data_IF_314481145248
#
_entry.id   IF_314481145248
#
_cell.length_a   1.000
_cell.length_b   1.000
_cell.length_c   1.000
_cell.angle_alpha   90.00
_cell.angle_beta   90.00
_cell.angle_gamma   90.00
#
_symmetry.space_group_name_H-M   'P 1'
#
loop_
_entity.id
_entity.type
_entity.pdbx_description
1 polymer ?
#
# COMPACT_ATOMS: atom_id res chain seq x y z
N UNK A 1 52.06 -43.71 8.99
CA UNK A 1 51.02 -42.13 8.72
C UNK A 1 49.80 -41.66 9.42
N UNK A 2 49.91 -40.99 9.97
CA UNK A 2 48.67 -40.35 10.23
C UNK A 2 47.98 -39.64 9.67
N UNK A 3 47.03 -39.70 9.18
CA UNK A 3 46.31 -38.93 8.31
C UNK A 3 45.09 -37.92 9.31
N UNK A 4 45.96 -36.92 9.60
CA UNK A 4 45.15 -35.71 9.98
C UNK A 4 43.80 -34.95 9.54
N UNK A 5 42.38 -36.17 9.89
CA UNK A 5 41.26 -35.44 9.17
C UNK A 5 41.24 -33.97 9.41
N UNK A 6 41.16 -33.22 9.07
CA UNK A 6 40.81 -31.49 9.27
C UNK A 6 39.02 -31.45 8.65
N UNK A 7 38.68 -31.61 9.63
CA UNK A 7 37.00 -31.50 9.79
C UNK A 7 36.97 -30.14 9.70
N UNK A 8 36.93 -29.57 8.68
CA UNK A 8 36.58 -27.89 8.11
C UNK A 8 34.77 -27.76 8.44
N UNK A 9 34.74 -27.65 9.46
CA UNK A 9 32.94 -27.04 10.02
C UNK A 9 32.69 -26.20 9.14
N UNK A 10 31.77 -26.22 8.49
CA UNK A 10 31.39 -25.17 7.13
C UNK A 10 30.30 -24.58 8.17
N UNK A 11 30.41 -23.37 8.56
CA UNK A 11 29.84 -22.45 9.54
C UNK A 11 28.32 -21.90 8.13
N UNK A 12 27.35 -22.36 8.72
CA UNK A 12 26.17 -21.93 7.80
C UNK A 12 25.42 -20.40 8.65
N UNK A 13 26.32 -19.48 8.17
CA UNK A 13 26.00 -18.46 8.54
C UNK A 13 24.54 -18.29 7.78
N UNK A 14 23.13 -18.83 8.70
CA UNK A 14 21.63 -17.99 7.90
C UNK A 14 21.44 -16.95 8.20
N UNK A 15 22.05 -15.91 7.40
CA UNK A 15 21.24 -14.41 7.46
C UNK A 15 20.46 -14.80 7.15
N UNK A 16 19.65 -14.48 8.52
CA UNK A 16 17.93 -14.45 8.59
C UNK A 16 17.72 -13.38 7.50
N UNK A 17 16.94 -13.37 6.46
CA UNK A 17 16.70 -12.45 5.46
C UNK A 17 15.25 -11.75 6.12
N UNK A 18 15.54 -10.31 6.67
CA UNK A 18 14.02 -9.38 6.88
C UNK A 18 13.26 -9.65 5.86
N UNK A 19 11.84 -10.59 5.98
CA UNK A 19 11.43 -10.66 5.09
C UNK A 19 10.36 -9.05 4.98
N UNK A 20 10.66 -8.58 3.24
CA UNK A 20 10.12 -7.18 3.12
C UNK A 20 8.64 -7.70 3.26
N UNK A 21 7.77 -6.77 3.58
CA UNK A 21 6.33 -6.62 3.10
C UNK A 21 6.00 -6.96 1.45
N UNK A 22 5.15 -7.50 0.99
CA UNK A 22 4.91 -7.15 -0.62
C UNK A 22 4.18 -6.33 -0.58
N UNK A 23 4.29 -5.75 -2.02
CA UNK A 23 2.93 -4.76 -2.72
C UNK A 23 1.62 -4.71 -2.39
N UNK A 24 1.22 -6.41 -2.42
CA UNK A 24 -0.24 -6.53 -1.87
C UNK A 24 -0.06 -6.17 -0.55
N UNK A 25 0.52 -6.39 0.79
CA UNK A 25 0.33 -5.85 1.81
C UNK A 25 0.62 -5.18 2.10
N UNK A 26 1.16 -3.85 1.40
CA UNK A 26 1.38 -2.48 1.76
C UNK A 26 0.05 -2.13 1.22
N UNK A 27 -0.54 -2.27 0.19
CA UNK A 27 -1.39 -1.55 -0.37
C UNK A 27 -2.72 -2.12 0.47
N UNK A 28 -3.51 -3.45 0.99
CA UNK A 28 -3.92 -4.18 1.98
C UNK A 28 -3.84 -3.26 3.19
N UNK A 29 -2.40 -2.66 3.95
CA UNK A 29 -2.24 -2.41 5.10
C UNK A 29 -3.22 -0.50 4.82
N UNK A 30 -2.85 0.14 3.68
CA UNK A 30 -3.23 1.28 3.72
C UNK A 30 -4.90 1.00 3.49
N UNK A 31 -5.42 0.55 2.86
CA UNK A 31 -7.24 0.03 2.67
C UNK A 31 -7.50 -0.22 4.03
N UNK A 32 -6.62 -0.97 4.88
CA UNK A 32 -7.05 -1.07 5.97
C UNK A 32 -7.24 0.16 7.03
N UNK A 33 -6.50 0.47 7.28
CA UNK A 33 -5.81 2.10 8.10
C UNK A 33 -7.14 3.26 7.52
N UNK A 34 -7.31 3.52 6.29
CA UNK A 34 -7.68 4.68 5.78
C UNK A 34 -9.31 4.49 5.52
N UNK A 35 -9.93 2.91 5.28
CA UNK A 35 -11.09 2.42 4.41
C UNK A 35 -11.74 1.62 4.78
N UNK A 36 -11.45 1.00 6.60
CA UNK A 36 -11.82 -0.04 6.81
C UNK A 36 -13.03 -0.02 6.75
N UNK A 37 -13.93 1.00 7.37
CA UNK A 37 -15.75 1.34 7.22
C UNK A 37 -16.03 1.47 6.25
N UNK A 38 -15.54 1.50 5.35
CA UNK A 38 -15.80 2.04 3.83
C UNK A 38 -16.91 1.06 3.43
N UNK A 39 -17.35 1.23 2.11
CA UNK A 39 -17.92 0.42 1.01
C UNK A 39 -16.55 -0.57 0.41
N UNK A 40 -17.05 -1.60 -0.17
CA UNK A 40 -15.91 -2.66 -0.99
C UNK A 40 -15.26 -1.59 -2.14
N UNK A 41 -16.37 -0.80 -2.68
CA UNK A 41 -15.42 0.53 -3.69
C UNK A 41 -15.08 1.51 -3.24
N UNK A 42 -15.19 1.73 -1.87
CA UNK A 42 -14.38 3.11 -0.98
C UNK A 42 -13.31 2.02 -1.17
N UNK A 43 -12.72 1.01 -0.59
CA UNK A 43 -11.53 0.56 -0.33
C UNK A 43 -10.88 0.08 -1.38
N UNK A 44 -11.31 -0.01 -2.54
CA UNK A 44 -11.46 -0.36 -4.23
C UNK A 44 -10.42 1.13 -4.66
N UNK A 45 -10.88 1.94 -4.15
CA UNK A 45 -10.46 3.82 -4.52
C UNK A 45 -9.49 3.86 -3.48
N UNK A 46 -9.11 3.42 -2.53
CA UNK A 46 -8.12 3.87 -1.26
C UNK A 46 -7.13 2.82 -2.19
N UNK A 47 -7.17 1.85 -2.62
CA UNK A 47 -6.36 1.14 -3.26
C UNK A 47 -5.60 1.47 -4.03
N UNK A 48 -6.30 1.95 -5.26
CA UNK A 48 -6.35 2.47 -6.69
C UNK A 48 -5.17 3.96 -6.23
N UNK A 49 -5.71 4.43 -5.40
CA UNK A 49 -4.83 5.84 -5.13
C UNK A 49 -3.39 5.53 -4.71
N UNK A 50 -3.08 4.04 -3.96
CA UNK A 50 -2.02 3.67 -3.84
C UNK A 50 -0.78 2.92 -5.09
N UNK A 51 -1.67 2.61 -5.76
CA UNK A 51 -0.99 1.92 -6.93
C UNK A 51 -1.13 3.05 -8.05
N UNK A 52 -1.81 3.74 -8.42
CA UNK A 52 -1.61 4.94 -9.10
C UNK A 52 -0.34 5.92 -8.92
N UNK A 53 -0.18 6.06 -7.49
CA UNK A 53 1.25 6.78 -7.13
C UNK A 53 2.26 5.90 -7.31
N UNK A 54 2.21 4.58 -6.86
CA UNK A 54 3.19 4.23 -7.03
C UNK A 54 3.34 3.87 -8.69
N UNK A 55 2.82 4.31 -9.59
CA UNK A 55 3.17 3.76 -11.18
C UNK A 55 3.74 5.52 -11.85
N UNK A 56 2.93 6.48 -11.19
CA UNK A 56 3.39 7.37 -11.90
C UNK A 56 4.70 8.22 -11.10
N UNK A 57 5.25 7.61 -9.88
CA UNK A 57 6.86 7.73 -9.81
C UNK A 57 7.75 6.51 -9.75
N UNK A 58 7.32 5.42 -10.21
CA UNK A 58 7.89 4.34 -10.85
C UNK A 58 8.59 3.35 -9.43
N UNK A 59 7.82 3.93 -8.54
CA UNK A 59 8.36 3.11 -7.19
C UNK A 59 6.94 2.19 -6.79
N UNK A 60 7.70 1.00 -6.13
CA UNK A 60 6.90 0.03 -5.02
C UNK A 60 5.47 0.79 -4.14
N UNK A 61 4.24 0.18 -4.48
CA UNK A 61 3.12 0.62 -3.10
C UNK A 61 3.81 0.75 -1.83
N UNK A 62 4.53 -0.10 -1.02
CA UNK A 62 5.51 -0.10 -0.26
C UNK A 62 6.25 1.11 -0.22
N UNK A 63 7.04 1.72 -1.03
CA UNK A 63 7.35 2.97 -1.18
C UNK A 63 6.54 4.40 -0.82
N UNK A 64 5.15 4.04 -1.61
CA UNK A 64 4.36 5.28 -1.48
C UNK A 64 3.90 5.22 0.03
N UNK A 65 3.32 4.30 0.73
CA UNK A 65 3.49 4.02 2.05
C UNK A 65 4.25 5.02 3.34
N UNK A 66 5.27 4.74 2.82
CA UNK A 66 6.31 5.20 4.12
C UNK A 66 7.10 6.68 3.61
N UNK A 67 6.20 7.16 2.78
CA UNK A 67 6.45 8.12 2.29
C UNK A 67 6.20 9.61 3.52
N UNK A 68 6.89 10.53 3.99
CA UNK A 68 6.81 11.10 5.26
C UNK A 68 5.60 11.92 4.94
N UNK A 69 4.64 12.47 5.95
CA UNK A 69 3.50 12.95 5.92
C UNK A 69 2.37 12.42 4.80
N UNK A 70 2.75 11.13 4.15
CA UNK A 70 1.75 10.67 3.66
C UNK A 70 0.64 10.26 4.39
N UNK A 71 0.66 9.09 5.21
CA UNK A 71 0.35 7.75 5.88
C UNK A 71 0.77 8.46 7.28
N UNK A 72 0.08 8.84 8.37
CA UNK A 72 0.64 9.26 9.64
C UNK A 72 0.36 8.29 10.62
N UNK A 73 -0.38 7.16 10.10
CA UNK A 73 -0.10 5.41 10.58
C UNK A 73 1.15 4.88 10.67
N UNK A 74 2.14 5.32 9.12
CA UNK A 74 3.11 4.50 8.91
C UNK A 74 4.24 4.69 10.13
N UNK A 75 4.19 5.53 10.77
CA UNK A 75 5.53 5.55 11.65
C UNK A 75 5.24 4.80 13.49
N UNK A 76 3.51 4.41 13.01
CA UNK A 76 3.47 3.20 14.29
C UNK A 76 4.24 2.21 13.84
N UNK A 77 5.25 1.41 14.63
CA UNK A 77 5.66 0.24 14.79
C UNK A 77 5.29 -1.04 14.84
N UNK A 78 3.56 -0.80 14.52
CA UNK A 78 3.08 -2.02 14.13
C UNK A 78 1.79 -1.99 13.75
N UNK A 79 2.05 -3.05 12.29
CA UNK A 79 1.40 -3.10 11.18
C UNK A 79 0.08 -3.91 11.65
N UNK A 80 -1.03 -3.56 11.35
CA UNK A 80 -2.43 -3.99 11.88
C UNK A 80 -2.59 -5.60 11.14
N UNK A 81 -3.05 -6.11 11.74
CA UNK A 81 -3.67 -7.27 11.34
C UNK A 81 -4.73 -6.71 10.11
N UNK A 82 -4.34 -7.10 8.97
CA UNK A 82 -5.36 -6.59 7.68
C UNK A 82 -6.72 -7.62 7.79
N UNK A 83 -7.58 -7.31 7.94
CA UNK A 83 -8.79 -8.14 7.22
C UNK A 83 -8.75 -8.61 5.89
N UNK A 84 -10.02 -9.40 5.34
CA UNK A 84 -10.06 -10.43 4.48
C UNK A 84 -10.69 -9.35 3.14
N UNK A 85 -11.40 -8.24 3.61
CA UNK A 85 -12.12 -7.48 2.51
C UNK A 85 -10.72 -6.46 2.12
N UNK A 86 -9.86 -5.76 2.96
CA UNK A 86 -8.54 -5.10 2.57
C UNK A 86 -7.44 -5.78 1.61
N UNK A 87 -7.14 -6.88 1.70
CA UNK A 87 -6.39 -7.85 1.11
C UNK A 87 -7.00 -8.15 0.14
N UNK A 88 -8.73 -8.86 -0.15
CA UNK A 88 -8.99 -8.40 -1.73
C UNK A 88 -9.28 -7.23 -2.57
N UNK A 89 -9.53 -5.88 -1.65
CA UNK A 89 -9.33 -4.96 -2.39
C UNK A 89 -8.08 -4.51 -3.47
N UNK A 90 -6.91 -5.00 -2.25
CA UNK A 90 -5.13 -4.92 -2.41
C UNK A 90 -4.98 -5.69 -3.99
N UNK A 91 -5.55 -6.88 -3.86
CA UNK A 91 -5.41 -8.28 -5.02
C UNK A 91 -6.18 -7.59 -6.22
N UNK A 92 -7.51 -7.27 -6.03
CA UNK A 92 -8.72 -6.93 -6.99
C UNK A 92 -7.28 -5.60 -7.94
N UNK A 93 -7.22 -5.13 -7.34
CA UNK A 93 -6.20 -3.27 -8.25
C UNK A 93 -4.72 -3.84 -8.74
N UNK A 94 -4.53 -4.55 -7.80
CA UNK A 94 -3.18 -5.48 -8.65
C UNK A 94 -3.40 -6.64 -10.01
N UNK A 95 -4.42 -7.33 -9.93
CA UNK A 95 -4.57 -7.78 -10.90
C UNK A 95 -5.53 -7.08 -12.27
N UNK A 96 -5.62 -5.80 -11.75
CA UNK A 96 -6.64 -5.17 -12.74
C UNK A 96 -8.25 -5.74 -12.38
N UNK A 97 -8.63 -6.61 -11.86
CA UNK A 97 -9.78 -7.07 -11.58
C UNK A 97 -10.63 -5.91 -10.60
N UNK A 98 -11.06 -5.07 -10.96
CA UNK A 98 -12.20 -3.79 -10.19
C UNK A 98 -13.03 -3.47 -11.45
N UNK A 99 -13.89 -2.90 -11.05
CA UNK A 99 -14.94 -2.04 -11.78
C UNK A 99 -14.26 -0.22 -11.46
N UNK A 100 -13.00 0.08 -10.97
CA UNK A 100 -13.04 1.15 -11.33
C UNK A 100 -12.24 1.70 -12.30
N UNK A 101 -12.52 1.32 -13.37
CA UNK A 101 -11.92 1.51 -14.79
C UNK A 101 -11.47 2.75 -15.11
N UNK A 102 -10.41 3.66 -15.32
CA UNK A 102 -9.72 4.73 -15.91
C UNK A 102 -9.60 5.61 -14.79
N UNK A 103 -9.78 5.21 -12.80
CA UNK A 103 -10.27 5.81 -11.99
C UNK A 103 -8.48 5.87 -11.75
N UNK A 104 -8.31 7.51 -11.48
CA UNK A 104 -6.74 8.11 -11.86
C UNK A 104 -6.44 8.83 -10.74
N UNK A 105 -7.29 8.77 -9.76
CA UNK A 105 -6.84 9.48 -8.61
C UNK A 105 -5.82 9.39 -7.82
N UNK A 106 -4.68 10.67 -7.52
CA UNK A 106 -3.76 10.22 -6.48
C UNK A 106 -3.24 10.59 -4.87
N UNK A 107 -4.61 11.23 -4.87
CA UNK A 107 -4.44 11.99 -3.20
C UNK A 107 -6.22 11.36 -3.10
N UNK A 108 -6.25 11.69 -1.85
CA UNK A 108 -7.99 11.67 -1.14
C UNK A 108 -7.94 12.44 0.23
N UNK A 109 -8.88 12.90 0.29
CA UNK A 109 -9.26 13.17 1.82
C UNK A 109 -10.79 12.91 2.33
N UNK A 110 -10.95 12.71 3.95
CA UNK A 110 -12.45 12.69 3.95
C UNK A 110 -12.99 13.73 3.99
N UNK A 111 -14.32 13.93 3.58
CA UNK A 111 -15.66 14.76 3.08
C UNK A 111 -15.62 16.16 4.48
N UNK A 112 -15.06 15.41 5.45
CA UNK A 112 -15.27 16.68 7.07
C UNK A 112 -14.12 17.00 6.64
N UNK A 113 -13.09 17.44 6.41
CA UNK A 113 -11.64 18.10 6.04
C UNK A 113 -11.63 18.56 4.78
N UNK A 114 -11.31 20.18 5.17
CA UNK A 114 -11.11 20.79 3.73
C UNK A 114 -9.74 21.63 3.32
N UNK A 115 -8.40 20.76 2.86
CA UNK A 115 -6.68 21.01 2.97
C UNK A 115 -7.49 22.42 2.19
N UNK A 116 -8.05 22.78 1.47
CA UNK A 116 -8.12 23.66 0.03
C UNK A 116 -6.82 23.25 -1.06
N UNK A 117 -7.10 22.27 -1.32
CA UNK A 117 -5.97 21.84 -2.40
C UNK A 117 -6.27 22.87 -3.79
N UNK A 118 -5.40 22.95 -4.30
CA UNK A 118 -5.63 23.18 -5.80
C UNK A 118 -5.66 22.00 -7.25
N UNK A 119 -6.72 20.90 -6.82
CA UNK A 119 -6.52 19.87 -7.55
C UNK A 119 -7.52 19.45 -8.06
N UNK A 120 -7.84 18.19 -9.24
CA UNK A 120 -8.60 18.04 -9.63
C UNK A 120 -9.62 17.15 -9.11
N UNK A 121 -10.76 17.13 -8.95
CA UNK A 121 -11.68 16.44 -8.25
C UNK A 121 -11.91 15.33 -9.58
N UNK A 122 -12.05 13.86 -9.11
CA UNK A 122 -12.18 12.46 -9.86
C UNK A 122 -13.45 12.26 -9.11
N UNK A 123 -13.71 12.10 -8.40
CA UNK A 123 -14.84 11.38 -7.50
C UNK A 123 -14.87 11.20 -6.11
N UNK A 124 -16.39 11.28 -5.11
CA UNK A 124 -17.08 11.50 -4.40
C UNK A 124 -17.57 9.32 -4.20
N UNK A 125 -16.77 9.25 -3.30
CA UNK A 125 -16.98 7.49 -2.91
C UNK A 125 -17.08 7.39 -1.65
N UNK A 126 -18.15 7.50 -0.60
CA UNK A 126 -18.38 6.98 0.55
C UNK A 126 -18.20 7.91 1.03
N UNK A 127 -17.05 8.11 2.35
CA UNK A 127 -16.67 9.11 3.07
C UNK A 127 -15.55 10.03 2.49
N UNK A 128 -15.13 9.62 1.45
CA UNK A 128 -13.35 9.94 0.77
C UNK A 128 -14.31 10.93 -0.44
N UNK A 129 -13.19 12.22 -0.86
CA UNK A 129 -13.13 12.61 -1.86
C UNK A 129 -11.92 12.98 -3.02
N UNK A 130 -11.51 12.30 -4.12
CA UNK A 130 -10.73 11.69 -4.64
C UNK A 130 -10.03 13.11 -5.40
N UNK A 131 -9.10 13.22 -5.34
CA UNK A 131 -8.14 14.53 -6.47
C UNK A 131 -6.95 13.75 -7.32
N UNK A 132 -6.72 14.29 -8.71
CA UNK A 132 -5.75 14.21 -9.44
C UNK A 132 -5.06 15.24 -9.60
N UNK A 133 -3.20 15.50 -9.71
CA UNK A 133 -2.87 16.79 -10.06
C UNK A 133 -3.39 17.14 -11.85
N UNK A 134 -3.40 18.39 -11.59
CA UNK A 134 -3.76 19.79 -12.98
C UNK A 134 -2.72 19.10 -13.86
N UNK A 135 -2.43 18.33 -14.78
CA UNK A 135 -1.25 18.62 -15.53
C UNK A 135 -1.77 19.80 -16.62
#
# INVERSE_FOLDING_TARGET
MKLKSWITTMLLVVTGLAQAYTPQQCIAQAVYREARGETARGKLAVAMVVLNRSRHQAVSPCRIIAEPGQFGWYNSRHWAKIDADSDLAAQKVLLGRHELRGFDATSFHNFRVNPRWHLHRVASIGQHIFYKEIV
#
